data_IF_956810134259
#
_entry.id   IF_956810134259
#
_cell.length_a   1.000
_cell.length_b   1.000
_cell.length_c   1.000
_cell.angle_alpha   90.00
_cell.angle_beta   90.00
_cell.angle_gamma   90.00
#
_symmetry.space_group_name_H-M   'P 1'
#
loop_
_entity.id
_entity.type
_entity.pdbx_description
1 polymer ?
#
# COMPACT_ATOMS: atom_id res chain seq x y z
N UNK A 1 -5.73 15.15 3.83
CA UNK A 1 -4.03 14.85 3.37
C UNK A 1 -3.43 15.96 2.35
N UNK A 2 -2.36 16.21 2.09
CA UNK A 2 -1.79 17.06 1.28
C UNK A 2 -1.76 16.44 -0.35
N UNK A 3 -2.08 16.68 -1.15
CA UNK A 3 -1.71 15.75 -2.64
C UNK A 3 0.11 15.72 -2.84
N UNK A 4 -0.19 14.61 -3.02
CA UNK A 4 1.67 13.17 -2.92
C UNK A 4 1.98 13.63 -4.35
N UNK A 5 2.93 13.95 -4.60
CA UNK A 5 3.43 14.37 -6.63
C UNK A 5 4.18 13.03 -6.93
N UNK A 6 3.17 12.01 -6.57
CA UNK A 6 3.50 10.37 -6.89
C UNK A 6 4.11 9.93 -8.45
N UNK A 7 3.60 10.86 -9.39
CA UNK A 7 4.63 10.53 -10.96
C UNK A 7 5.60 11.77 -10.75
N UNK A 8 5.71 12.37 -10.42
CA UNK A 8 7.16 13.07 -10.02
C UNK A 8 8.03 12.18 -8.93
N UNK A 9 7.71 11.78 -7.94
CA UNK A 9 8.60 10.82 -6.78
C UNK A 9 9.16 9.61 -7.91
N UNK A 10 7.97 8.95 -8.61
CA UNK A 10 8.22 7.90 -9.14
C UNK A 10 9.78 7.82 -10.12
N UNK A 11 9.01 8.76 -11.14
CA UNK A 11 10.14 9.12 -12.31
C UNK A 11 11.27 10.00 -12.06
N UNK A 12 11.51 10.58 -11.27
CA UNK A 12 12.41 10.81 -10.39
C UNK A 12 13.47 10.08 -9.74
N UNK A 13 12.71 8.65 -9.25
CA UNK A 13 13.44 7.48 -9.12
C UNK A 13 13.98 7.87 -7.22
N UNK A 14 12.81 9.07 -6.57
CA UNK A 14 13.61 9.39 -5.09
C UNK A 14 13.06 8.55 -4.28
N UNK A 15 13.87 7.53 -3.70
CA UNK A 15 13.17 6.28 -3.03
C UNK A 15 13.40 6.93 -1.40
N UNK A 16 13.98 8.22 -1.28
CA UNK A 16 13.60 8.59 0.26
C UNK A 16 12.19 9.44 0.38
N UNK A 17 11.83 10.26 -0.55
CA UNK A 17 10.75 10.77 -0.51
C UNK A 17 9.40 9.46 -1.02
N UNK A 18 10.11 8.57 -2.02
CA UNK A 18 8.83 7.29 -1.85
C UNK A 18 8.53 6.55 -0.58
N UNK A 19 9.55 6.48 0.25
CA UNK A 19 9.77 5.53 1.40
C UNK A 19 8.74 6.71 2.33
N UNK A 20 9.00 8.58 2.60
CA UNK A 20 8.44 8.94 3.21
C UNK A 20 6.92 9.04 3.14
N UNK A 21 5.70 9.01 1.94
CA UNK A 21 4.98 8.78 1.46
C UNK A 21 4.30 7.55 1.94
N UNK A 22 4.99 6.51 1.58
CA UNK A 22 4.22 5.18 2.09
C UNK A 22 4.24 4.93 3.50
N UNK A 23 5.56 5.30 4.00
CA UNK A 23 5.21 5.14 5.43
C UNK A 23 4.68 5.89 6.12
N UNK A 24 3.93 7.19 5.64
CA UNK A 24 2.74 8.19 6.04
C UNK A 24 1.17 7.88 5.55
N UNK A 25 1.29 7.07 4.93
CA UNK A 25 0.07 6.61 4.08
C UNK A 25 -0.49 5.56 5.44
N UNK A 26 0.83 4.12 5.71
CA UNK A 26 0.34 3.16 6.47
C UNK A 26 0.55 4.37 7.92
N UNK A 27 0.68 4.99 7.97
CA UNK A 27 0.48 5.59 9.73
C UNK A 27 -0.47 6.63 10.05
N UNK A 28 -1.70 6.26 8.75
CA UNK A 28 -3.09 7.42 8.74
C UNK A 28 -4.30 6.14 8.77
N UNK A 29 -5.14 5.97 9.95
CA UNK A 29 -6.42 5.09 9.84
C UNK A 29 -6.64 5.67 8.01
N UNK A 30 -7.20 4.35 7.35
CA UNK A 30 -7.97 4.77 6.18
C UNK A 30 -9.81 5.12 6.91
N UNK A 31 -9.88 6.42 6.40
CA UNK A 31 -10.93 7.01 6.66
C UNK A 31 -11.86 6.13 5.91
N UNK A 32 -12.52 5.46 6.03
CA UNK A 32 -13.60 4.56 5.17
C UNK A 32 -14.90 5.62 5.51
N UNK A 33 -15.34 6.21 4.96
CA UNK A 33 -16.91 6.80 4.42
C UNK A 33 -17.45 6.03 3.45
N UNK A 34 -17.10 4.95 2.61
CA UNK A 34 -17.93 3.88 1.45
C UNK A 34 -18.35 2.93 2.18
N UNK A 35 -19.93 2.46 2.45
CA UNK A 35 -20.78 1.95 3.42
C UNK A 35 -20.56 0.56 3.44
N UNK A 36 -20.96 0.16 4.86
CA UNK A 36 -21.31 -1.04 4.93
C UNK A 36 -21.04 -1.82 4.35
N UNK A 37 -19.46 -2.73 3.99
CA UNK A 37 -19.50 -4.21 4.14
C UNK A 37 -18.15 -4.34 4.41
N UNK A 38 -18.18 -5.29 5.76
CA UNK A 38 -16.72 -6.19 5.97
C UNK A 38 -15.07 -5.13 6.42
N UNK A 39 -15.18 -4.10 6.67
CA UNK A 39 -14.11 -3.17 7.06
C UNK A 39 -14.08 -2.35 8.82
N UNK A 40 -14.55 -2.94 9.23
CA UNK A 40 -15.22 -2.38 10.71
C UNK A 40 -14.09 -2.50 12.17
N UNK A 41 -13.40 -3.35 11.40
CA UNK A 41 -11.91 -3.64 12.60
C UNK A 41 -10.09 -3.50 12.23
N UNK A 42 -10.14 -3.25 10.91
CA UNK A 42 -8.71 -3.38 10.32
C UNK A 42 -8.32 -1.61 10.65
N UNK A 43 -7.98 -1.59 12.15
CA UNK A 43 -7.11 -0.70 12.22
C UNK A 43 -5.50 -0.47 11.73
N UNK A 44 -5.86 0.29 11.25
CA UNK A 44 -3.77 0.71 10.69
C UNK A 44 -3.64 1.68 11.72
N UNK A 45 -2.22 0.99 11.96
CA UNK A 45 -1.12 1.36 13.55
C UNK A 45 -1.45 2.96 13.04
N UNK A 46 -1.48 3.00 14.83
CA UNK A 46 -0.78 4.55 15.54
C UNK A 46 0.27 5.23 14.64
N UNK A 47 0.51 6.12 14.08
CA UNK A 47 2.01 6.66 13.80
C UNK A 47 2.62 6.51 14.50
N UNK A 48 3.42 6.17 14.39
CA UNK A 48 5.03 6.23 15.57
C UNK A 48 5.24 4.78 15.82
N UNK A 49 4.04 3.72 15.51
CA UNK A 49 4.29 2.87 15.98
C UNK A 49 5.20 1.65 15.55
N UNK A 50 5.42 0.67 16.20
CA UNK A 50 6.78 -0.36 15.27
C UNK A 50 5.62 -0.95 14.11
N UNK A 51 3.98 -1.12 14.47
CA UNK A 51 3.21 -1.99 13.71
C UNK A 51 3.24 -0.83 12.23
N UNK A 52 2.97 0.14 12.46
CA UNK A 52 3.03 1.21 11.06
C UNK A 52 3.80 1.08 10.25
N UNK A 53 5.33 1.26 10.78
CA UNK A 53 6.51 0.94 10.09
C UNK A 53 6.39 -0.30 9.59
N UNK A 54 5.96 -1.28 10.11
CA UNK A 54 5.99 -2.64 9.47
C UNK A 54 5.04 -2.83 8.48
N UNK A 55 3.91 -2.29 8.96
CA UNK A 55 3.22 -1.70 7.71
C UNK A 55 3.63 -1.37 6.24
N UNK A 56 4.35 -0.26 6.52
CA UNK A 56 5.20 0.48 5.38
C UNK A 56 5.91 -0.74 4.40
N UNK A 57 6.55 -1.34 5.28
CA UNK A 57 8.03 -2.19 4.65
C UNK A 57 7.41 -3.79 3.77
N UNK A 58 6.10 -3.45 4.15
CA UNK A 58 5.31 -4.94 3.31
C UNK A 58 4.51 -4.28 2.55
N UNK A 59 4.37 -3.15 2.57
CA UNK A 59 3.70 -2.34 1.45
C UNK A 59 4.23 -2.16 0.26
N UNK A 60 5.53 -1.72 0.81
CA UNK A 60 6.64 -1.21 -0.33
C UNK A 60 7.20 -2.34 -0.87
N UNK A 61 7.64 -3.68 -0.10
CA UNK A 61 8.07 -4.60 -0.58
C UNK A 61 6.93 -5.29 -2.00
N UNK A 62 5.56 -5.29 -1.50
CA UNK A 62 4.66 -5.88 -2.54
C UNK A 62 4.68 -5.12 -3.53
N UNK A 63 4.86 -3.57 -3.53
CA UNK A 63 4.43 -2.65 -4.59
C UNK A 63 5.99 -3.17 -5.57
N UNK A 64 7.01 -3.72 -5.01
CA UNK A 64 8.39 -3.22 -5.84
C UNK A 64 8.29 -4.92 -6.71
N UNK A 65 7.69 -6.32 -5.83
CA UNK A 65 7.99 -7.18 -6.46
C UNK A 65 6.96 -7.42 -7.39
N UNK A 66 5.56 -6.46 -7.36
CA UNK A 66 4.58 -6.76 -8.62
C UNK A 66 4.66 -5.84 -9.51
N UNK A 67 6.20 -4.81 -9.16
CA UNK A 67 6.26 -3.30 -10.35
C UNK A 67 5.49 -2.90 -10.51
N UNK A 68 4.39 -2.43 -9.12
CA UNK A 68 3.17 -1.60 -9.38
C UNK A 68 3.57 -0.36 -9.16
N UNK A 69 4.78 0.20 -9.38
CA UNK A 69 5.19 1.44 -9.57
C UNK A 69 5.23 1.78 -11.06
N UNK A 70 5.70 0.95 -11.89
CA UNK A 70 5.74 1.39 -13.27
C UNK A 70 4.64 0.85 -14.27
N UNK A 71 3.83 -0.08 -13.48
CA UNK A 71 2.35 -0.34 -14.02
C UNK A 71 1.88 0.69 -14.04
N UNK A 72 1.94 1.71 -13.00
CA UNK A 72 1.38 3.05 -12.90
C UNK A 72 1.56 4.17 -13.49
N UNK A 73 2.84 4.30 -13.72
CA UNK A 73 3.61 4.72 -15.23
C UNK A 73 2.79 4.29 -16.25
N UNK A 74 2.91 3.07 -17.02
CA UNK A 74 2.70 2.35 -18.23
C UNK A 74 1.50 2.73 -18.57
N UNK A 75 0.53 3.01 -17.26
CA UNK A 75 -0.75 3.02 -17.74
C UNK A 75 -1.30 4.40 -18.06
N UNK A 76 -0.14 5.41 -17.02
CA UNK A 76 -0.64 6.96 -17.38
C UNK A 76 -1.24 7.58 -16.71
N UNK A 77 -1.30 6.48 -15.19
CA UNK A 77 -2.10 7.17 -13.99
C UNK A 77 -1.72 8.24 -13.43
N UNK A 78 -2.60 9.18 -13.10
CA UNK A 78 -2.52 10.85 -12.59
C UNK A 78 -2.00 10.28 -10.62
N UNK A 79 -1.23 11.33 -10.29
CA UNK A 79 -1.19 11.38 -8.68
C UNK A 79 -2.14 10.93 -7.88
N UNK A 80 -3.51 11.79 -8.12
CA UNK A 80 -4.60 11.16 -7.45
C UNK A 80 -4.51 9.68 -7.26
N UNK A 81 -5.11 9.19 -8.82
CA UNK A 81 -5.20 7.76 -9.08
C UNK A 81 -3.86 6.70 -8.56
N UNK A 82 -2.76 7.57 -8.37
CA UNK A 82 -1.95 6.35 -7.34
C UNK A 82 -1.84 6.29 -5.96
N UNK A 83 -2.35 7.49 -5.36
CA UNK A 83 -2.55 7.78 -4.18
C UNK A 83 -4.33 6.79 -3.81
N UNK A 84 -4.71 6.79 -4.54
CA UNK A 84 -6.09 6.08 -4.00
C UNK A 84 -5.71 4.61 -4.77
N UNK A 85 -5.20 4.41 -5.52
CA UNK A 85 -4.32 3.06 -5.94
C UNK A 85 -3.72 1.98 -4.35
N UNK A 86 -2.83 2.92 -3.69
CA UNK A 86 -1.78 2.65 -3.05
C UNK A 86 -3.21 2.02 -1.89
N UNK A 87 -3.52 3.19 -1.42
CA UNK A 87 -4.23 3.96 0.05
C UNK A 87 -5.51 2.69 -0.03
N UNK A 88 -6.23 2.56 -0.61
CA UNK A 88 -7.37 1.52 -0.84
C UNK A 88 -7.26 0.46 -1.33
N UNK A 89 -6.45 0.36 -2.40
CA UNK A 89 -6.79 -1.52 -2.90
C UNK A 89 -4.80 -2.07 -2.54
N UNK A 90 -3.84 -1.54 -2.22
CA UNK A 90 -2.79 -2.22 -2.15
C UNK A 90 -1.94 -2.07 -0.82
N UNK A 91 -2.36 -0.81 0.29
CA UNK A 91 -2.75 -1.35 1.93
C UNK A 91 -3.66 -2.39 2.19
N UNK A 92 -4.62 -2.59 1.57
CA UNK A 92 -5.99 -3.60 2.17
C UNK A 92 -5.29 -5.13 2.07
N UNK A 93 -4.61 -5.57 0.65
CA UNK A 93 -4.42 -6.53 0.34
C UNK A 93 -2.89 -6.95 1.29
N UNK A 94 -2.73 -6.10 1.76
CA UNK A 94 -1.20 -5.92 2.82
C UNK A 94 -1.84 -6.32 4.21
N UNK A 95 -3.03 -5.50 4.36
CA UNK A 95 -3.72 -5.84 5.44
C UNK A 95 -4.74 -7.26 5.47
N UNK A 96 -5.07 -8.04 4.81
CA UNK A 96 -5.72 -9.42 4.46
C UNK A 96 -4.82 -10.15 4.32
N UNK A 97 -3.80 -10.03 3.85
CA UNK A 97 -2.26 -11.04 3.93
C UNK A 97 -1.96 -11.16 5.64
N UNK A 98 -1.71 -10.54 5.76
CA UNK A 98 -1.52 -10.17 7.12
C UNK A 98 -2.39 -10.94 8.30
N UNK A 99 -3.85 -10.78 8.55
CA UNK A 99 -4.51 -11.48 9.15
C UNK A 99 -5.17 -12.91 8.93
N UNK A 100 -4.38 -13.04 7.25
CA UNK A 100 -4.82 -14.54 6.99
C UNK A 100 -3.61 -15.19 7.53
N UNK A 101 -2.40 -15.02 7.62
CA UNK A 101 -1.15 -15.33 7.92
C UNK A 101 -1.41 -15.51 10.08
N UNK A 102 -2.27 -14.70 10.65
CA UNK A 102 -2.57 -14.93 12.00
C UNK A 102 -3.86 -16.21 12.89
N UNK A 103 -4.30 -16.63 11.56
CA UNK A 103 -5.70 -17.60 11.67
C UNK A 103 -5.20 -18.60 11.12
N UNK A 104 -4.13 -18.66 11.05
CA UNK A 104 -3.26 -20.45 10.85
C UNK A 104 -3.51 -20.84 9.38
N UNK A 105 -4.16 -20.11 7.90
CA UNK A 105 -4.10 -20.76 6.74
C UNK A 105 -3.30 -19.50 5.53
N UNK A 106 -1.89 -20.49 5.89
CA UNK A 106 -0.67 -20.16 4.87
C UNK A 106 -1.07 -20.56 3.49
N UNK A 107 -1.49 -19.67 2.63
CA UNK A 107 -0.71 -19.65 1.10
C UNK A 107 -0.45 -18.55 0.59
N UNK A 108 1.27 -18.48 0.79
CA UNK A 108 2.30 -17.49 0.22
C UNK A 108 2.23 -18.30 -1.26
N UNK A 109 1.28 -18.23 -2.17
CA UNK A 109 0.91 -18.74 -3.49
C UNK A 109 2.31 -17.83 -4.53
N UNK A 110 3.37 -17.88 -4.63
CA UNK A 110 4.36 -17.33 -4.80
C UNK A 110 3.54 -16.77 -7.04
N UNK A 111 3.34 -15.76 -7.20
CA UNK A 111 3.01 -15.62 -8.55
C UNK A 111 3.73 -16.18 -9.61
N UNK A 112 2.64 -17.29 -10.18
CA UNK A 112 3.46 -18.21 -11.45
C UNK A 112 3.94 -16.62 -12.86
N UNK A 113 5.11 -16.75 -12.72
CA UNK A 113 5.63 -16.13 -13.62
C UNK A 113 5.15 -16.06 -14.84
N UNK A 114 3.96 -15.43 -15.27
CA UNK A 114 3.73 -15.93 -16.85
C UNK A 114 5.45 -15.07 -17.78
N UNK A 115 5.93 -16.14 -17.84
CA UNK A 115 6.62 -16.02 -19.39
C UNK A 115 6.00 -16.11 -20.55
#
# INVERSE_FOLDING_TARGET
MRPVPWTRILLSGDVDQLWSEIYLLSSYPLDYSLDDTFITSKRVPASGSTEAYHLAQLLLLRLLELNRFQYYLDLGFTDSEIDDEIRYVEVSKVLEDCYVNQSGYRYYKPMDRVL
#
